data_IF_407708290179
#
_entry.id   IF_407708290179
#
_cell.length_a   1.000
_cell.length_b   1.000
_cell.length_c   1.000
_cell.angle_alpha   90.00
_cell.angle_beta   90.00
_cell.angle_gamma   90.00
#
_symmetry.space_group_name_H-M   'P 1'
#
loop_
_entity.id
_entity.type
_entity.pdbx_description
1 polymer ?
#
# COMPACT_ATOMS: atom_id res chain seq x y z
N UNK A 1 -26.44 13.19 -5.35
CA UNK A 1 -24.88 13.66 -5.06
C UNK A 1 -24.18 13.16 -6.17
N UNK A 2 -22.69 13.00 -6.10
CA UNK A 2 -22.19 12.44 -7.28
C UNK A 2 -21.49 11.20 -6.78
N UNK A 3 -21.61 10.47 -7.53
CA UNK A 3 -21.33 8.68 -7.38
C UNK A 3 -20.37 8.45 -7.10
N UNK A 4 -19.39 7.89 -6.77
CA UNK A 4 -18.72 7.43 -6.33
C UNK A 4 -18.68 6.12 -7.15
N UNK A 5 -17.17 5.78 -7.28
CA UNK A 5 -17.10 4.18 -7.99
C UNK A 5 -16.70 3.66 -6.62
N UNK A 6 -16.14 3.89 -5.89
CA UNK A 6 -16.09 3.24 -4.42
C UNK A 6 -16.64 4.20 -3.24
N UNK A 7 -17.47 3.96 -2.40
CA UNK A 7 -18.27 4.29 -1.65
C UNK A 7 -17.07 4.62 -0.06
N UNK A 8 -16.39 3.75 -0.01
CA UNK A 8 -15.68 2.92 1.79
C UNK A 8 -14.06 3.48 1.45
N UNK A 9 -13.21 4.53 2.02
CA UNK A 9 -11.87 4.41 1.65
C UNK A 9 -10.81 3.66 3.16
N UNK A 10 -10.52 2.44 2.81
CA UNK A 10 -10.02 1.95 4.24
C UNK A 10 -8.45 2.22 4.03
N UNK A 11 -8.10 2.84 5.44
CA UNK A 11 -6.73 3.76 5.69
C UNK A 11 -6.30 3.06 6.42
N UNK A 12 -4.77 2.69 5.97
CA UNK A 12 -3.66 1.96 6.80
C UNK A 12 -2.69 2.44 6.74
N UNK A 13 -1.43 2.69 7.33
CA UNK A 13 0.04 2.76 7.42
C UNK A 13 0.41 1.49 6.71
N UNK A 14 0.22 0.34 6.51
CA UNK A 14 0.81 -0.92 5.97
C UNK A 14 -0.30 -1.41 5.45
N UNK A 15 -0.09 -1.87 3.94
CA UNK A 15 -1.19 -3.06 3.58
C UNK A 15 -0.22 -4.51 2.75
N UNK A 16 0.09 -4.82 3.22
CA UNK A 16 0.39 -6.52 2.75
C UNK A 16 -0.41 -7.26 1.98
N UNK A 17 0.11 -7.52 0.59
CA UNK A 17 -0.85 -7.87 -0.33
C UNK A 17 -0.11 -8.56 -1.21
N UNK A 18 0.85 -8.36 -2.01
CA UNK A 18 2.36 -8.55 -2.58
C UNK A 18 3.53 -8.77 -1.59
N UNK A 19 3.93 -9.92 -1.59
CA UNK A 19 5.32 -10.05 -0.86
C UNK A 19 6.30 -9.41 -1.58
N UNK A 20 6.51 -9.32 -3.46
CA UNK A 20 6.97 -8.39 -3.88
C UNK A 20 6.92 -6.67 -3.64
N UNK A 21 5.99 -6.33 -2.70
CA UNK A 21 6.12 -4.92 -2.42
C UNK A 21 6.58 -4.63 -0.63
N UNK A 22 7.48 -4.80 -0.34
CA UNK A 22 8.14 -4.98 0.87
C UNK A 22 7.56 -3.54 2.18
N UNK A 23 6.42 -3.40 1.78
CA UNK A 23 5.66 -2.06 2.72
C UNK A 23 4.88 -2.11 3.62
N UNK A 24 5.01 -3.78 3.99
CA UNK A 24 4.37 -3.89 5.58
C UNK A 24 5.85 -4.74 6.19
N UNK A 25 5.62 -4.80 7.72
CA UNK A 25 6.14 -5.22 8.67
C UNK A 25 5.49 -6.50 9.42
N UNK A 26 4.46 -6.63 9.05
CA UNK A 26 3.80 -7.48 9.97
C UNK A 26 1.86 -7.90 10.12
N UNK A 27 1.32 -8.36 11.09
CA UNK A 27 -0.42 -8.65 11.18
C UNK A 27 -1.20 -7.69 10.86
N UNK A 28 -0.58 -6.24 10.89
CA UNK A 28 -1.40 -4.87 10.87
C UNK A 28 -1.75 -4.86 9.09
N UNK A 29 -0.06 -4.91 8.31
CA UNK A 29 -0.06 -5.22 6.86
C UNK A 29 -0.63 -6.28 6.15
N UNK A 30 -1.16 -7.76 7.09
CA UNK A 30 -1.60 -8.49 6.81
C UNK A 30 -3.01 -8.72 6.54
N UNK A 31 -3.67 -8.14 8.02
CA UNK A 31 -4.76 -8.02 8.21
C UNK A 31 -5.42 -6.93 7.06
N UNK A 32 -4.92 -5.87 6.88
CA UNK A 32 -5.45 -4.95 5.82
C UNK A 32 -5.68 -5.21 4.57
N UNK A 33 -4.26 -6.07 3.97
CA UNK A 33 -4.29 -6.63 2.27
C UNK A 33 -5.74 -7.68 2.62
N UNK A 34 -6.08 -8.34 3.06
CA UNK A 34 -6.87 -9.70 3.70
C UNK A 34 -8.35 -8.72 3.49
N UNK A 35 -8.42 -8.10 4.22
CA UNK A 35 -9.51 -7.43 4.26
C UNK A 35 -10.17 -6.70 2.84
N UNK A 36 -9.01 -6.08 2.08
CA UNK A 36 -9.36 -5.25 0.72
C UNK A 36 -9.45 -6.79 -0.28
N UNK A 37 -8.64 -7.70 0.26
CA UNK A 37 -8.64 -8.97 -0.87
C UNK A 37 -10.18 -9.47 -0.74
N UNK A 38 -11.11 -9.81 0.93
CA UNK A 38 -12.03 -10.16 0.85
C UNK A 38 -13.37 -9.08 0.49
N UNK A 39 -13.10 -7.77 0.39
CA UNK A 39 -13.70 -6.42 -0.19
C UNK A 39 -14.01 -6.71 -1.61
N UNK A 40 -12.79 -7.41 -2.06
CA UNK A 40 -12.75 -7.34 -3.70
C UNK A 40 -13.83 -8.64 -4.31
N UNK A 41 -13.44 -9.87 -3.47
CA UNK A 41 -14.06 -11.20 -3.27
C UNK A 41 -15.30 -11.12 -3.37
N UNK A 42 -16.40 -10.33 -2.61
CA UNK A 42 -17.38 -10.25 -2.38
C UNK A 42 -18.22 -8.88 -2.79
N UNK A 43 -17.43 -7.85 -3.41
CA UNK A 43 -17.50 -6.87 -4.41
C UNK A 43 -18.52 -5.69 -3.66
N UNK A 44 -17.56 -5.56 -2.48
CA UNK A 44 -17.77 -4.20 -1.62
C UNK A 44 -16.96 -2.81 -2.40
N UNK A 45 -17.61 -1.78 -2.66
CA UNK A 45 -16.80 -0.62 -3.11
C UNK A 45 -15.66 -0.11 -2.59
N UNK A 46 -14.86 -0.73 -1.80
CA UNK A 46 -13.71 -0.55 -1.06
C UNK A 46 -12.41 0.58 -2.23
N UNK A 47 -11.87 1.45 -1.51
CA UNK A 47 -10.77 1.64 -2.19
C UNK A 47 -9.61 1.93 -0.57
N UNK A 48 -8.44 1.11 -1.14
CA UNK A 48 -7.54 1.22 0.05
C UNK A 48 -6.28 2.55 0.58
N UNK A 49 -5.95 2.85 1.00
CA UNK A 49 -5.01 3.81 1.40
C UNK A 49 -3.88 3.90 2.28
N UNK A 50 -2.96 3.50 1.83
CA UNK A 50 -1.40 4.10 1.98
C UNK A 50 -0.25 4.69 2.01
N UNK A 51 0.81 4.53 3.15
CA UNK A 51 1.99 5.33 2.43
C UNK A 51 2.45 4.58 1.34
N UNK A 52 3.47 4.82 0.57
CA UNK A 52 4.21 4.21 -0.15
C UNK A 52 6.01 4.46 0.37
N UNK A 53 6.59 3.32 1.27
CA UNK A 53 7.81 3.22 1.80
C UNK A 53 8.49 2.92 0.99
N UNK A 54 9.40 3.97 0.63
CA UNK A 54 10.70 3.47 -0.75
C UNK A 54 11.78 3.11 -0.11
N UNK A 55 11.73 2.79 1.60
CA UNK A 55 12.72 1.95 2.20
C UNK A 55 12.83 0.64 2.17
N UNK A 56 11.28 0.03 1.85
CA UNK A 56 10.40 -0.97 2.32
C UNK A 56 10.89 -1.13 3.81
N UNK A 57 10.68 -2.17 4.34
CA UNK A 57 10.62 -2.74 5.48
C UNK A 57 12.58 -3.19 5.81
N UNK A 58 12.52 -4.16 5.94
CA UNK A 58 13.94 -4.43 6.10
C UNK A 58 14.16 -6.20 5.63
N UNK A 59 15.18 -6.72 4.99
CA UNK A 59 15.42 -7.64 5.11
C UNK A 59 16.26 -8.42 6.06
N UNK A 60 15.95 -9.27 6.94
CA UNK A 60 16.58 -10.15 7.87
C UNK A 60 17.84 -10.93 7.56
N UNK A 61 18.71 -10.87 7.88
CA UNK A 61 19.90 -11.74 8.10
C UNK A 61 20.47 -11.87 9.45
N UNK A 62 20.78 -13.51 9.57
CA UNK A 62 21.24 -14.23 10.97
C UNK A 62 22.68 -14.13 10.33
N UNK A 63 23.41 -13.55 11.95
CA UNK A 63 24.75 -13.51 11.53
C UNK A 63 25.56 -15.09 11.75
N UNK A 64 26.44 -15.20 11.62
CA UNK A 64 27.26 -17.02 11.90
C UNK A 64 27.38 -16.75 13.71
N UNK A 65 27.24 -15.93 14.37
CA UNK A 65 27.36 -15.78 16.09
C UNK A 65 25.72 -16.65 16.05
N UNK A 66 24.83 -16.03 15.28
CA UNK A 66 23.11 -16.40 15.44
C UNK A 66 22.28 -15.05 16.21
N UNK A 67 23.09 -13.82 15.93
CA UNK A 67 22.59 -12.83 15.94
C UNK A 67 21.72 -12.18 14.45
N UNK A 68 21.70 -10.93 15.26
CA UNK A 68 20.32 -10.60 13.72
C UNK A 68 21.03 -9.26 13.24
N UNK A 69 20.89 -8.93 11.76
CA UNK A 69 21.12 -8.00 11.16
C UNK A 69 19.88 -7.61 10.43
N UNK A 70 19.34 -5.92 10.19
CA UNK A 70 18.65 -5.31 8.95
C UNK A 70 19.50 -5.66 7.77
N UNK A 71 18.67 -5.59 7.03
CA UNK A 71 19.59 -5.12 5.90
C UNK A 71 18.52 -4.78 4.64
N UNK A 72 19.33 -3.83 3.93
CA UNK A 72 18.27 -2.95 3.07
C UNK A 72 17.51 -3.82 2.47
N UNK A 73 16.26 -3.75 1.65
CA UNK A 73 15.22 -4.18 1.42
C UNK A 73 15.06 -3.14 -0.11
N UNK A 74 15.85 -3.03 -1.36
CA UNK A 74 15.93 -1.92 -1.98
C UNK A 74 14.57 -2.90 -2.76
N UNK A 75 13.62 -1.64 -3.36
CA UNK A 75 12.76 -2.23 -4.45
C UNK A 75 12.47 -1.38 -5.44
N UNK A 76 12.16 -1.06 -6.18
CA UNK A 76 11.23 0.03 -7.24
C UNK A 76 10.18 -0.09 -7.41
N UNK A 77 8.91 0.88 -6.96
CA UNK A 77 7.87 0.88 -6.70
C UNK A 77 7.57 1.30 -8.16
N UNK A 78 7.91 1.89 -8.54
CA UNK A 78 8.18 2.27 -10.71
C UNK A 78 7.46 0.81 -11.64
N UNK A 79 7.93 -0.23 -10.67
CA UNK A 79 8.12 -1.63 -11.50
C UNK A 79 6.75 -2.03 -11.18
N UNK A 80 5.83 -2.07 -10.17
CA UNK A 80 5.11 -2.50 -9.50
C UNK A 80 3.67 -2.19 -9.56
N UNK A 81 3.87 -0.43 -9.39
CA UNK A 81 3.09 0.40 -9.06
C UNK A 81 2.72 1.64 -10.38
N UNK A 82 1.62 1.30 -11.00
CA UNK A 82 0.86 2.39 -11.88
C UNK A 82 0.77 3.36 -10.72
N UNK A 83 1.99 5.08 -11.49
CA UNK A 83 1.17 6.19 -11.02
C UNK A 83 0.12 6.93 -11.56
N UNK A 84 -0.06 7.95 -10.49
CA UNK A 84 -1.61 8.50 -10.65
C UNK A 84 -0.96 10.13 -11.25
N UNK A 85 -1.85 10.51 -11.99
CA UNK A 85 -2.04 11.96 -12.78
C UNK A 85 -2.08 13.15 -11.52
N UNK A 86 -3.00 12.69 -10.52
CA UNK A 86 -3.71 14.07 -10.06
C UNK A 86 -2.45 13.90 -8.97
N UNK A 87 -2.23 15.25 -8.06
CA UNK A 87 -1.26 15.79 -7.29
C UNK A 87 -2.38 16.18 -6.02
N UNK A 88 -1.69 16.59 -5.30
CA UNK A 88 -1.87 17.21 -3.93
C UNK A 88 -1.28 18.24 -3.27
N UNK A 89 -1.31 19.54 -2.39
CA UNK A 89 -0.47 19.86 -2.22
C UNK A 89 -1.35 19.70 -0.26
N UNK A 90 -0.78 19.44 0.68
CA UNK A 90 -1.24 19.46 1.81
C UNK A 90 -0.18 20.32 2.43
N UNK A 91 -1.07 20.94 3.66
CA UNK A 91 -0.04 22.20 4.31
C UNK A 91 0.17 21.33 5.27
N UNK A 92 1.32 21.25 5.80
CA UNK A 92 2.14 20.48 7.11
C UNK A 92 2.97 20.83 7.82
N UNK A 93 3.11 21.40 9.05
CA UNK A 93 3.89 22.05 10.06
C UNK A 93 4.49 22.83 8.76
N UNK A 94 3.74 24.43 8.64
CA UNK A 94 4.30 25.41 8.43
C UNK A 94 5.07 25.44 6.56
N UNK A 95 4.99 24.12 5.93
CA UNK A 95 5.43 23.84 4.69
C UNK A 95 4.12 23.27 3.88
N UNK A 96 4.15 23.70 2.54
CA UNK A 96 3.33 23.00 1.54
C UNK A 96 4.37 21.48 0.92
N UNK A 97 3.44 20.57 1.40
CA UNK A 97 3.90 19.02 0.69
C UNK A 97 3.44 18.39 -0.75
N UNK A 98 3.36 18.54 -1.56
CA UNK A 98 3.09 17.94 -2.73
C UNK A 98 2.84 16.46 -2.72
N UNK A 99 1.75 15.64 -2.41
CA UNK A 99 1.65 14.43 -2.37
C UNK A 99 1.05 14.03 -3.70
N UNK A 100 1.87 12.71 -4.53
CA UNK A 100 1.52 12.29 -5.47
C UNK A 100 1.06 10.27 -5.25
N UNK A 101 0.32 9.86 -5.66
CA UNK A 101 -0.67 8.65 -5.83
C UNK A 101 0.25 7.45 -6.84
N UNK A 102 0.73 6.33 -6.16
CA UNK A 102 0.63 5.30 -6.92
C UNK A 102 -0.66 4.12 -6.87
N UNK A 103 -0.85 3.65 -7.79
CA UNK A 103 -2.04 2.39 -7.84
C UNK A 103 -1.36 1.05 -8.07
N UNK A 104 -2.02 -0.12 -7.19
CA UNK A 104 -1.95 -1.40 -7.18
C UNK A 104 -3.26 -1.86 -7.00
N UNK A 105 -3.77 -2.74 -8.22
CA UNK A 105 -5.44 -2.97 -7.85
C UNK A 105 -5.40 -4.77 -7.49
N UNK A 106 -6.21 -5.14 -6.57
CA UNK A 106 -6.31 -5.82 -5.82
C UNK A 106 -7.64 -6.52 -6.19
N UNK A 107 -7.27 -7.94 -7.06
CA UNK A 107 -8.12 -8.35 -7.83
C UNK A 107 -9.39 -9.64 -6.98
N UNK A 108 -10.44 -9.54 -7.25
CA UNK A 108 -11.61 -10.70 -6.64
C UNK A 108 -11.91 -11.51 -7.70
N UNK A 109 -12.12 -12.73 -6.34
CA UNK A 109 -12.27 -13.85 -7.85
C UNK A 109 -13.52 -13.91 -8.62
N UNK A 110 -14.24 -12.87 -8.41
CA UNK A 110 -15.22 -12.39 -9.13
C UNK A 110 -15.44 -11.15 -9.99
N UNK A 111 -14.04 -10.80 -9.86
CA UNK A 111 -13.31 -9.77 -11.25
C UNK A 111 -13.97 -8.61 -10.46
N UNK A 112 -14.57 -8.51 -9.60
CA UNK A 112 -14.53 -6.89 -8.63
C UNK A 112 -13.02 -6.68 -8.63
N UNK A 113 -12.38 -4.77 -8.62
CA UNK A 113 -11.30 -4.65 -8.00
C UNK A 113 -11.83 -3.70 -7.27
N UNK A 114 -10.65 -3.89 -5.67
CA UNK A 114 -10.35 -2.74 -4.88
C UNK A 114 -8.97 -1.88 -5.33
N UNK A 115 -9.33 -1.11 -5.73
CA UNK A 115 -7.99 -0.22 -5.89
C UNK A 115 -7.22 -0.23 -4.55
N UNK A 116 -5.81 -0.20 -4.12
CA UNK A 116 -5.05 0.60 -3.55
C UNK A 116 -4.25 1.45 -4.05
N UNK A 117 -4.11 2.75 -3.37
CA UNK A 117 -3.41 4.65 -3.25
C UNK A 117 -2.10 4.67 -2.85
N UNK A 118 -0.79 4.19 -2.70
CA UNK A 118 0.27 4.41 -1.68
C UNK A 118 0.69 6.16 -2.18
N UNK A 119 0.60 6.54 -1.39
CA UNK A 119 0.36 8.57 -1.11
C UNK A 119 2.81 8.48 -1.20
N UNK A 120 3.27 9.17 -1.98
CA UNK A 120 4.35 9.09 -2.37
C UNK A 120 4.67 10.90 -2.21
#
# INVERSE_FOLDING_TARGET
>A
MPRFSHDIAYLSLEIGFDAAIPTYSGGLGILAGDTLKAAADVGVPYCGVTLLYRGGYFSQKITEDGGQSPEPHPWEPEKVLRPMSPKIVVPLDGREVVIKAWRLDIHGVRGHIVPVYSLD
#
